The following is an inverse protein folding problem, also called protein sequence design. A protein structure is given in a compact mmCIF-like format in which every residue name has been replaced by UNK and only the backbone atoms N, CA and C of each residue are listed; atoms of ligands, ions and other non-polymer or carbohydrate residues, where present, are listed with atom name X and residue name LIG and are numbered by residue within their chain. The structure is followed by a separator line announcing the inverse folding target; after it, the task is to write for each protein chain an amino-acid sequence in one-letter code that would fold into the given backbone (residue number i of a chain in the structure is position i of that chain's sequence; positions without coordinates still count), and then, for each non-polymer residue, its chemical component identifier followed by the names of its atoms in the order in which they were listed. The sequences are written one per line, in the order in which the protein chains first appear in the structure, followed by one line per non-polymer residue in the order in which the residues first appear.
data_IF_913677188227
#
_entry.id   IF_913677188227
#
_cell.length_a   1.000
_cell.length_b   1.000
_cell.length_c   1.000
_cell.angle_alpha   90.00
_cell.angle_beta   90.00
_cell.angle_gamma   90.00
#
_symmetry.space_group_name_H-M   'P 1'
#
loop_
_entity.id
_entity.type
_entity.pdbx_description
1 polymer ?
#
# COMPACT_ATOMS: atom_id res chain seq x y z
N UNK A 1 7.34 -40.22 4.49
CA UNK A 1 8.18 -38.87 3.79
C UNK A 1 6.68 -37.46 4.57
N UNK A 2 7.60 -36.28 4.79
CA UNK A 2 6.42 -35.54 5.32
C UNK A 2 6.12 -35.26 3.66
N UNK A 3 4.93 -34.84 3.96
CA UNK A 3 3.44 -34.07 2.68
C UNK A 3 4.52 -32.82 2.29
N UNK A 4 4.87 -32.91 1.12
CA UNK A 4 5.64 -31.11 -0.04
C UNK A 4 4.44 -30.01 0.60
N UNK A 5 5.16 -29.06 1.17
CA UNK A 5 4.43 -27.69 1.42
C UNK A 5 4.00 -27.65 -0.02
N UNK A 6 4.80 -27.41 -1.09
CA UNK A 6 4.20 -27.04 -2.39
C UNK A 6 3.08 -27.53 -2.88
N UNK A 7 2.60 -29.02 -2.48
CA UNK A 7 1.30 -29.63 -3.20
C UNK A 7 0.59 -29.57 -2.12
N UNK A 8 0.31 -28.66 -0.92
CA UNK A 8 -0.28 -28.29 -0.08
C UNK A 8 -0.98 -26.98 -0.81
N UNK A 9 0.16 -26.03 -0.85
CA UNK A 9 0.17 -24.85 -1.43
C UNK A 9 -0.76 -24.62 -2.54
N UNK A 10 -0.35 -25.45 -3.53
CA UNK A 10 -0.88 -25.46 -4.94
C UNK A 10 -2.12 -26.23 -4.83
N UNK A 11 -2.29 -27.18 -4.09
CA UNK A 11 -4.05 -27.37 -4.23
C UNK A 11 -4.88 -26.65 -3.72
N UNK A 12 -4.27 -26.09 -2.36
CA UNK A 12 -5.01 -24.04 -1.70
C UNK A 12 -5.59 -23.26 -3.35
N UNK A 13 -4.60 -23.19 -3.87
CA UNK A 13 -4.60 -22.74 -4.62
C UNK A 13 -5.41 -22.57 -6.14
N UNK A 14 -6.46 -23.76 -5.71
CA UNK A 14 -6.90 -24.47 -6.80
C UNK A 14 -6.42 -24.59 -8.18
N UNK A 15 -4.47 -24.83 -7.90
CA UNK A 15 -3.67 -24.70 -9.37
C UNK A 15 -3.58 -26.51 -9.54
N UNK A 16 -3.65 -26.57 -10.93
CA UNK A 16 -3.26 -28.32 -10.72
C UNK A 16 -1.84 -28.84 -10.62
N UNK A 17 -1.29 -29.07 -9.60
CA UNK A 17 0.26 -29.06 -9.38
C UNK A 17 0.97 -29.94 -10.55
N UNK A 18 0.07 -30.72 -11.49
CA UNK A 18 0.49 -31.72 -12.47
C UNK A 18 1.05 -30.81 -13.73
N UNK A 19 0.41 -29.36 -13.88
CA UNK A 19 1.07 -28.77 -14.91
C UNK A 19 1.68 -27.46 -14.27
N UNK A 20 2.38 -27.91 -13.67
CA UNK A 20 4.04 -27.15 -13.29
C UNK A 20 4.85 -28.35 -13.30
N UNK A 21 6.04 -27.96 -13.43
CA UNK A 21 7.22 -28.86 -13.97
C UNK A 21 7.97 -28.96 -12.90
N UNK A 22 8.45 -30.26 -12.76
CA UNK A 22 9.61 -30.19 -11.26
C UNK A 22 10.72 -29.25 -10.56
N UNK A 23 11.08 -28.54 -11.42
CA UNK A 23 11.99 -27.62 -11.10
C UNK A 23 11.27 -26.09 -10.37
N UNK A 24 9.71 -25.87 -10.61
CA UNK A 24 8.63 -24.90 -10.78
C UNK A 24 8.58 -25.51 -9.08
N UNK A 25 8.22 -26.78 -8.73
CA UNK A 25 7.59 -27.38 -7.59
C UNK A 25 8.55 -27.04 -6.52
N UNK A 26 10.07 -27.82 -6.87
CA UNK A 26 10.97 -27.55 -6.07
C UNK A 26 11.32 -25.98 -5.40
N UNK A 27 11.08 -25.50 -6.59
CA UNK A 27 11.49 -23.84 -5.96
C UNK A 27 10.42 -23.52 -5.04
N UNK A 28 8.91 -23.44 -5.49
CA UNK A 28 8.31 -23.20 -4.18
C UNK A 28 8.25 -23.85 -2.58
N UNK A 29 7.97 -25.38 -2.90
CA UNK A 29 8.61 -25.82 -2.01
C UNK A 29 9.81 -24.83 -0.90
N UNK A 30 11.19 -24.15 -1.89
CA UNK A 30 12.59 -24.09 -1.04
C UNK A 30 11.52 -22.73 -0.21
N UNK A 31 11.18 -21.41 -1.20
CA UNK A 31 10.56 -20.76 -1.21
C UNK A 31 9.59 -20.22 0.53
N UNK A 32 8.87 -21.18 0.15
CA UNK A 32 7.86 -21.68 1.51
C UNK A 32 8.51 -22.05 2.73
N UNK A 33 9.89 -22.67 2.77
CA UNK A 33 10.58 -23.20 3.98
C UNK A 33 11.42 -21.74 4.39
N UNK A 34 11.78 -21.40 3.19
CA UNK A 34 12.57 -19.82 3.56
C UNK A 34 11.87 -19.01 4.35
N UNK A 35 10.20 -19.08 4.23
CA UNK A 35 9.69 -17.75 4.65
C UNK A 35 9.39 -18.30 6.32
N UNK A 36 9.05 -19.40 6.10
CA UNK A 36 8.34 -20.43 7.46
C UNK A 36 9.53 -20.28 8.10
N UNK A 37 11.07 -20.52 7.93
CA UNK A 37 12.39 -20.50 8.63
C UNK A 37 12.88 -18.44 8.89
N UNK A 38 12.26 -17.97 8.24
CA UNK A 38 12.61 -16.55 8.47
C UNK A 38 11.53 -15.64 9.65
N UNK A 39 10.70 -16.16 9.47
CA UNK A 39 9.24 -16.30 10.31
C UNK A 39 9.78 -16.96 12.04
N UNK A 40 9.73 -18.34 12.20
CA UNK A 40 10.23 -18.79 13.19
C UNK A 40 11.93 -18.48 13.76
N UNK A 41 12.98 -17.80 13.03
CA UNK A 41 14.07 -17.29 13.28
C UNK A 41 14.17 -15.95 13.95
N UNK A 42 13.18 -14.99 13.92
CA UNK A 42 12.77 -13.81 14.02
C UNK A 42 11.88 -13.68 15.12
N UNK A 43 10.97 -14.99 15.86
CA UNK A 43 10.04 -15.14 16.52
C UNK A 43 9.95 -16.76 17.47
N UNK A 44 11.31 -16.87 17.83
CA UNK A 44 11.66 -18.20 18.29
C UNK A 44 10.58 -18.79 18.99
N UNK A 45 9.83 -17.80 20.26
CA UNK A 45 8.51 -18.14 21.27
C UNK A 45 7.18 -18.65 20.46
N UNK A 46 7.20 -18.39 19.77
CA UNK A 46 5.55 -18.32 18.74
C UNK A 46 6.06 -19.39 18.19
N UNK A 47 4.98 -20.54 18.19
CA UNK A 47 4.81 -22.23 17.62
C UNK A 47 3.63 -22.16 17.05
N UNK A 48 4.15 -21.75 15.30
CA UNK A 48 3.26 -21.99 14.14
C UNK A 48 3.12 -23.10 13.92
N UNK A 49 2.27 -23.72 13.47
CA UNK A 49 2.04 -24.81 12.73
C UNK A 49 2.57 -24.60 10.76
N UNK A 50 3.32 -25.30 10.44
CA UNK A 50 3.94 -24.53 9.00
C UNK A 50 2.54 -25.42 8.15
N UNK A 51 1.56 -26.02 8.27
CA UNK A 51 0.56 -26.27 7.14
C UNK A 51 -0.21 -25.04 7.05
N UNK A 52 -0.68 -24.35 8.55
CA UNK A 52 -1.46 -23.27 8.72
C UNK A 52 -0.88 -22.20 8.52
N UNK A 53 0.84 -21.84 8.33
CA UNK A 53 1.28 -21.07 8.02
C UNK A 53 1.53 -21.00 6.04
N UNK A 54 1.10 -22.21 5.41
CA UNK A 54 1.15 -22.40 4.21
C UNK A 54 -0.12 -22.13 3.55
N UNK A 55 -1.23 -22.33 3.97
CA UNK A 55 -2.62 -21.99 3.78
C UNK A 55 -3.00 -20.38 3.90
N UNK A 56 -2.56 -19.96 5.16
CA UNK A 56 -2.47 -18.26 5.21
C UNK A 56 -1.68 -17.64 3.93
N UNK A 57 -0.35 -18.21 3.54
CA UNK A 57 0.49 -17.72 2.46
C UNK A 57 -0.12 -17.94 0.84
N UNK A 58 -1.19 -18.85 0.63
CA UNK A 58 -1.31 -19.07 -0.64
C UNK A 58 -2.78 -18.48 -0.52
N UNK A 59 -3.56 -17.99 0.43
CA UNK A 59 -4.57 -17.17 0.21
C UNK A 59 -4.73 -15.59 -0.24
N UNK A 60 -3.06 -15.01 -0.09
CA UNK A 60 -2.33 -13.81 -0.50
C UNK A 60 -1.98 -14.05 -1.90
N UNK A 61 -1.30 -14.85 -2.51
CA UNK A 61 -0.72 -15.07 -3.93
C UNK A 61 -1.85 -15.32 -4.76
N UNK A 62 -3.26 -16.00 -4.14
CA UNK A 62 -4.58 -16.01 -5.23
C UNK A 62 -4.50 -14.86 -6.19
N UNK A 63 -4.08 -15.19 -7.31
CA UNK A 63 -5.01 -14.43 -9.01
C UNK A 63 -3.34 -14.05 -9.25
N UNK A 64 -2.06 -14.50 -8.43
CA UNK A 64 -0.86 -13.65 -9.53
C UNK A 64 -0.55 -15.00 -10.08
N UNK A 65 0.31 -14.24 -11.02
CA UNK A 65 0.75 -14.57 -12.59
C UNK A 65 2.27 -15.18 -12.76
N UNK A 66 2.77 -14.52 -11.94
CA UNK A 66 3.93 -15.91 -11.47
C UNK A 66 4.15 -16.02 -9.45
N UNK A 67 3.80 -17.30 -9.22
CA UNK A 67 3.76 -17.65 -8.06
C UNK A 67 5.49 -17.66 -7.15
N UNK A 68 6.17 -17.79 -8.40
CA UNK A 68 7.84 -17.98 -7.45
C UNK A 68 8.05 -16.26 -7.31
N UNK A 69 7.90 -15.27 -8.19
CA UNK A 69 8.27 -13.73 -7.84
C UNK A 69 7.05 -13.32 -6.82
N UNK A 70 5.78 -14.10 -6.73
CA UNK A 70 5.26 -13.13 -5.39
C UNK A 70 5.39 -14.16 -4.06
N UNK A 71 6.18 -15.14 -4.11
CA UNK A 71 6.21 -15.64 -2.43
C UNK A 71 7.76 -15.02 -2.24
N UNK A 72 8.51 -15.10 -3.06
CA UNK A 72 10.03 -14.08 -3.04
C UNK A 72 10.02 -13.09 -2.45
N UNK A 73 9.23 -12.11 -2.81
CA UNK A 73 8.95 -10.94 -2.60
C UNK A 73 8.15 -10.42 -1.17
N UNK A 74 7.72 -11.46 -0.67
CA UNK A 74 7.26 -11.17 0.82
C UNK A 74 8.07 -11.47 1.89
N UNK A 75 7.34 -10.43 2.95
CA UNK A 75 8.38 -10.19 4.16
C UNK A 75 7.69 -11.42 5.05
N UNK A 76 8.50 -12.64 5.10
CA UNK A 76 8.31 -14.11 5.71
C UNK A 76 8.14 -13.91 7.19
N UNK A 77 8.98 -12.82 8.11
CA UNK A 77 9.03 -12.56 9.48
C UNK A 77 7.83 -12.32 9.76
N UNK A 78 7.27 -11.01 9.00
CA UNK A 78 5.99 -10.24 9.84
C UNK A 78 4.78 -10.93 9.58
N UNK A 79 4.88 -11.69 8.12
CA UNK A 79 3.42 -12.60 7.37
C UNK A 79 3.27 -13.77 8.51
N UNK A 80 4.57 -14.34 8.96
CA UNK A 80 4.42 -15.25 10.00
C UNK A 80 3.88 -14.70 11.42
N UNK A 81 4.37 -13.95 11.73
CA UNK A 81 3.67 -13.23 13.22
C UNK A 81 2.46 -12.57 12.70
N UNK A 82 1.83 -12.45 11.51
CA UNK A 82 0.55 -11.73 11.59
C UNK A 82 -0.44 -12.83 11.05
N UNK A 83 0.22 -14.12 10.38
CA UNK A 83 -0.60 -15.36 10.59
C UNK A 83 -0.68 -16.19 12.34
N UNK A 84 0.66 -15.88 12.83
CA UNK A 84 0.17 -16.36 14.01
C UNK A 84 -0.95 -15.58 15.02
N UNK A 85 -1.11 -14.12 14.96
CA UNK A 85 -2.02 -13.82 15.44
C UNK A 85 -3.78 -14.10 14.64
N UNK A 86 -3.61 -14.25 13.92
CA UNK A 86 -4.60 -14.94 13.08
C UNK A 86 -5.19 -16.32 13.69
N UNK A 87 -4.29 -17.21 14.04
CA UNK A 87 -4.19 -17.85 14.73
C UNK A 87 -4.65 -18.15 15.99
N UNK A 88 -4.68 -17.08 16.95
CA UNK A 88 -4.55 -16.80 18.17
C UNK A 88 -3.61 -17.26 19.01
N UNK A 89 -2.36 -17.48 18.44
CA UNK A 89 -1.00 -17.78 19.35
C UNK A 89 -1.10 -17.26 20.74
N UNK A 90 -1.17 -17.60 21.86
CA UNK A 90 -1.35 -16.52 23.10
C UNK A 90 0.81 -15.61 22.93
N UNK A 91 1.98 -16.60 22.32
CA UNK A 91 2.66 -16.04 22.32
C UNK A 91 2.66 -14.88 21.14
N UNK A 92 2.14 -15.08 19.89
CA UNK A 92 2.20 -14.22 18.99
C UNK A 92 1.84 -12.66 19.39
N UNK A 93 0.56 -13.02 19.59
CA UNK A 93 -0.20 -11.80 20.48
C UNK A 93 0.43 -11.24 21.60
N UNK A 94 1.36 -11.67 22.46
CA UNK A 94 2.52 -11.09 23.49
C UNK A 94 3.19 -10.39 22.47
N UNK A 95 4.00 -10.86 21.51
CA UNK A 95 5.05 -10.01 20.68
C UNK A 95 4.52 -9.04 19.85
N UNK A 96 3.58 -9.60 19.74
CA UNK A 96 2.58 -8.15 18.30
C UNK A 96 2.20 -7.03 19.12
N UNK A 97 2.15 -7.59 20.59
CA UNK A 97 1.66 -5.94 21.98
C UNK A 97 3.01 -5.13 22.09
N UNK A 98 4.23 -6.30 22.18
CA UNK A 98 5.95 -5.54 22.50
C UNK A 98 6.66 -4.80 21.27
N UNK A 99 5.81 -5.04 19.86
CA UNK A 99 7.22 -4.58 19.33
C UNK A 99 6.58 -3.88 18.72
N UNK A 100 4.69 -3.86 18.46
CA UNK A 100 4.09 -2.61 17.06
C UNK A 100 2.99 -2.16 18.03
N UNK A 101 2.38 -1.92 19.20
CA UNK A 101 1.54 -1.69 19.72
C UNK A 101 2.18 -0.86 20.85
N UNK A 102 3.22 -0.93 21.45
CA UNK A 102 3.70 -0.58 22.52
C UNK A 102 4.62 0.83 21.45
N UNK A 103 4.91 0.85 20.30
CA UNK A 103 5.12 2.22 19.40
C UNK A 103 4.02 3.31 19.00
N UNK A 104 3.01 2.98 19.62
CA UNK A 104 1.56 3.54 19.12
C UNK A 104 2.19 4.82 19.37
N UNK A 105 2.01 5.20 20.89
CA UNK A 105 2.36 6.53 21.69
C UNK A 105 3.37 7.39 20.57
N UNK A 106 4.55 6.95 19.73
CA UNK A 106 5.10 8.02 19.16
C UNK A 106 4.93 8.13 17.64
N UNK A 107 3.75 7.00 17.47
CA UNK A 107 3.08 7.52 15.77
C UNK A 107 2.48 8.57 16.00
N UNK A 108 1.20 8.60 17.10
CA UNK A 108 0.43 9.85 16.88
C UNK A 108 0.38 10.76 17.47
N UNK A 109 1.89 10.78 18.29
CA UNK A 109 2.07 12.23 19.35
C UNK A 109 2.02 13.18 18.96
N UNK A 110 2.28 13.45 17.21
CA UNK A 110 1.96 14.35 16.53
C UNK A 110 0.26 15.44 16.09
N UNK A 111 -0.73 14.18 16.48
CA UNK A 111 -2.13 14.26 16.37
C UNK A 111 -2.19 14.45 17.81
N UNK A 112 -2.32 14.12 18.83
CA UNK A 112 -2.58 14.51 20.40
C UNK A 112 -1.16 13.55 21.25
N UNK A 113 -0.19 14.50 21.76
CA UNK A 113 0.59 13.79 22.40
C UNK A 113 0.67 13.26 23.85
N UNK A 114 -1.31 13.43 24.50
CA UNK A 114 -1.56 12.40 25.77
C UNK A 114 -1.28 11.16 25.72
N UNK A 115 -0.90 10.44 26.87
CA UNK A 115 -0.72 9.06 27.15
C UNK A 115 -1.45 8.45 27.16
N UNK A 116 -3.11 9.40 27.48
CA UNK A 116 -4.74 8.31 27.61
C UNK A 116 -5.04 8.40 26.29
N UNK A 117 -5.03 9.47 25.29
CA UNK A 117 -5.11 9.18 24.18
C UNK A 117 -4.45 8.26 23.26
N UNK A 118 -2.96 8.10 23.42
CA UNK A 118 -2.63 6.83 22.82
C UNK A 118 -2.95 5.75 23.53
N UNK A 119 -3.03 5.30 24.32
CA UNK A 119 -4.05 4.62 24.78
C UNK A 119 -5.23 3.59 24.42
N UNK A 120 -5.97 5.05 24.17
CA UNK A 120 -7.40 5.00 23.70
C UNK A 120 -7.22 4.33 22.29
N UNK A 121 -5.93 4.73 21.42
CA UNK A 121 -5.70 4.46 19.82
C UNK A 121 -5.28 3.28 20.14
N UNK A 122 -4.07 2.57 21.00
CA UNK A 122 -4.09 1.31 21.14
C UNK A 122 -4.87 0.22 21.33
N UNK A 123 -5.56 0.44 21.99
CA UNK A 123 -6.63 -0.58 22.96
C UNK A 123 -7.86 -0.64 21.55
N UNK A 124 -8.21 0.36 20.71
CA UNK A 124 -9.15 0.36 19.54
C UNK A 124 -8.37 -0.76 18.55
N UNK A 125 -7.10 0.04 18.26
CA UNK A 125 -6.30 -1.19 17.30
C UNK A 125 -6.55 -2.16 17.69
N UNK A 126 -6.26 -2.96 18.85
CA UNK A 126 -5.91 -4.12 19.39
C UNK A 126 -7.45 -4.80 19.33
N UNK A 127 -8.75 -4.00 19.35
CA UNK A 127 -9.58 -4.70 19.27
C UNK A 127 -10.04 -4.95 17.66
N UNK A 128 -9.74 -4.40 16.91
CA UNK A 128 -10.14 -4.23 15.30
C UNK A 128 -8.93 -5.27 14.69
N UNK A 129 -7.63 -4.96 15.11
CA UNK A 129 -6.55 -6.42 14.71
C UNK A 129 -6.55 -7.11 14.71
N UNK A 130 -6.84 -7.63 16.29
CA UNK A 130 -6.61 -8.86 16.73
C UNK A 130 -7.93 -9.79 17.27
N UNK A 131 -8.79 -9.30 17.19
CA UNK A 131 -10.69 -9.77 17.63
C UNK A 131 -11.61 -9.67 16.44
N UNK A 132 -11.20 -8.24 15.47
CA UNK A 132 -12.47 -7.93 14.92
C UNK A 132 -13.69 -7.52 15.29
N UNK A 133 -14.03 -5.92 14.55
CA UNK A 133 -14.99 -5.25 15.24
C UNK A 133 -16.39 -6.36 14.67
N UNK A 134 -17.57 -6.23 15.72
CA UNK A 134 -18.95 -6.67 15.45
C UNK A 134 -18.89 -8.40 14.57
N UNK A 135 -18.30 -9.33 14.45
CA UNK A 135 -18.69 -10.27 13.71
C UNK A 135 -17.90 -10.31 12.77
N UNK A 136 -16.93 -9.44 12.25
CA UNK A 136 -15.92 -9.24 11.49
C UNK A 136 -14.56 -10.15 11.63
N UNK A 137 -14.27 -10.71 10.91
CA UNK A 137 -12.43 -10.94 10.79
C UNK A 137 -11.56 -10.09 11.23
N UNK A 138 -10.52 -10.55 12.05
CA UNK A 138 -9.21 -9.86 12.88
C UNK A 138 -9.25 -9.04 11.82
N UNK A 139 -8.18 -7.40 11.86
CA UNK A 139 -8.13 -6.74 10.28
C UNK A 139 -6.99 -6.89 9.83
N UNK A 140 -5.62 -7.60 10.94
CA UNK A 140 -4.39 -8.38 10.85
C UNK A 140 -4.68 -9.54 9.90
N UNK A 141 -5.36 -10.15 9.67
CA UNK A 141 -6.10 -11.18 8.23
C UNK A 141 -5.78 -10.90 6.89
N UNK A 142 -5.89 -8.87 6.86
CA UNK A 142 -5.46 -8.49 5.66
C UNK A 142 -4.55 -8.18 5.20
N UNK A 143 -3.43 -8.25 6.48
CA UNK A 143 -2.08 -7.89 5.64
C UNK A 143 -0.98 -9.18 4.90
N UNK A 144 -1.14 -8.35 3.81
CA UNK A 144 -1.03 -9.35 2.42
C UNK A 144 0.64 -9.96 2.62
N UNK A 145 1.35 -8.85 3.71
CA UNK A 145 2.82 -9.68 3.57
C UNK A 145 4.14 -8.64 2.77
N UNK A 146 3.24 -8.05 1.92
CA UNK A 146 4.33 -7.14 0.91
C UNK A 146 4.41 -5.61 1.72
N UNK A 147 5.61 -5.41 1.77
CA UNK A 147 6.24 -4.45 2.94
C UNK A 147 6.14 -4.69 3.88
N UNK A 148 6.99 -3.81 4.99
CA UNK A 148 6.85 -4.00 6.51
C UNK A 148 5.64 -4.24 7.33
N UNK A 149 5.25 -4.93 8.20
CA UNK A 149 3.92 -4.84 9.25
C UNK A 149 4.33 -3.75 9.46
N UNK A 150 5.06 -3.02 9.94
CA UNK A 150 5.70 -1.87 10.86
C UNK A 150 4.54 -0.48 10.15
N UNK A 151 4.74 -0.65 8.62
CA UNK A 151 4.44 0.40 7.79
C UNK A 151 3.27 0.71 7.76
N UNK A 152 2.86 -0.72 7.30
CA UNK A 152 0.70 -1.14 7.48
C UNK A 152 0.32 -0.43 8.60
N UNK A 153 0.39 -0.90 9.64
CA UNK A 153 0.02 -0.66 11.07
C UNK A 153 0.62 1.26 11.39
N UNK A 154 1.36 1.37 10.86
CA UNK A 154 1.40 3.08 11.09
C UNK A 154 0.52 4.26 10.29
N UNK A 155 -0.20 3.05 9.08
CA UNK A 155 -1.40 3.74 8.40
C UNK A 155 -2.44 3.90 9.34
N UNK A 156 -2.76 2.64 9.57
CA UNK A 156 -4.10 1.66 10.90
C UNK A 156 -3.94 2.90 12.04
N UNK A 157 -2.95 3.42 12.66
CA UNK A 157 -2.24 4.05 14.14
C UNK A 157 -3.17 5.51 13.70
N UNK A 158 -2.38 6.08 12.84
CA UNK A 158 -2.80 7.53 11.87
C UNK A 158 -4.32 7.69 11.92
N UNK A 159 -5.14 6.50 11.18
CA UNK A 159 -6.15 6.49 10.75
C UNK A 159 -7.40 6.65 12.43
N UNK A 160 -6.85 5.75 13.06
CA UNK A 160 -7.56 5.28 14.24
C UNK A 160 -7.34 6.45 15.03
N UNK A 161 -6.75 7.38 15.07
CA UNK A 161 -6.45 8.29 16.07
C UNK A 161 -6.89 9.41 15.61
N UNK A 162 -7.31 9.88 14.75
CA UNK A 162 -8.19 10.76 13.86
C UNK A 162 -9.23 10.57 13.55
N UNK A 163 -9.61 8.46 14.04
CA UNK A 163 -11.13 9.16 14.09
C UNK A 163 -11.64 9.24 15.73
N UNK A 164 -10.79 8.61 16.47
CA UNK A 164 -10.68 8.91 17.74
C UNK A 164 -10.90 9.96 18.05
N UNK A 165 -9.89 11.02 18.00
CA UNK A 165 -9.39 12.40 18.09
C UNK A 165 -11.50 13.41 17.59
N UNK A 166 -12.00 12.77 16.24
CA UNK A 166 -12.96 13.34 15.89
C UNK A 166 -13.98 12.95 17.15
N UNK A 167 -14.08 11.47 17.56
CA UNK A 167 -15.08 11.70 18.34
C UNK A 167 -15.21 12.08 19.82
N UNK A 168 -13.75 12.21 20.41
CA UNK A 168 -13.76 13.13 21.37
C UNK A 168 -14.49 14.50 21.32
N UNK A 169 -14.00 15.22 19.78
CA UNK A 169 -14.64 16.59 19.65
C UNK A 169 -16.28 16.53 19.78
N UNK A 170 -16.42 15.76 19.05
CA UNK A 170 -18.38 15.65 18.56
C UNK A 170 -18.80 15.02 20.92
N UNK A 171 -18.26 14.46 21.01
CA UNK A 171 -18.50 14.26 22.26
C UNK A 171 -18.51 16.00 23.55
N UNK A 172 -18.09 16.59 23.18
CA UNK A 172 -18.27 17.85 23.87
C UNK A 172 -18.92 18.83 23.51
N UNK A 173 -19.67 19.27 24.56
CA UNK A 173 -20.90 20.39 24.24
C UNK A 173 -20.14 21.98 23.64
N UNK A 174 -20.27 21.71 22.03
CA UNK A 174 -19.87 23.34 21.54
C UNK A 174 -20.88 24.32 21.24
N UNK A 175 -20.56 25.38 21.43
CA UNK A 175 -21.02 26.67 20.93
C UNK A 175 -20.98 27.02 19.22
N UNK A 176 -22.48 27.39 18.71
CA UNK A 176 -22.73 27.22 17.46
C UNK A 176 -21.53 27.70 16.71
N UNK A 177 -21.11 28.80 17.16
CA UNK A 177 -19.97 29.28 15.99
C UNK A 177 -18.43 29.02 16.34
N UNK A 178 -18.65 27.90 17.29
CA UNK A 178 -17.04 26.97 16.58
C UNK A 178 -17.41 25.18 15.57
N UNK A 179 -18.47 25.37 15.91
CA UNK A 179 -18.69 23.95 14.37
C UNK A 179 -18.34 24.60 12.99
N UNK A 180 -18.28 26.04 12.82
CA UNK A 180 -17.97 26.55 11.26
C UNK A 180 -16.62 26.41 11.03
N UNK A 181 -15.40 27.26 12.28
CA UNK A 181 -14.12 27.22 11.91
C UNK A 181 -14.04 25.46 12.48
N UNK A 182 -14.69 24.80 12.64
CA UNK A 182 -14.28 22.92 12.94
C UNK A 182 -14.17 22.29 11.42
N UNK A 183 -15.65 22.99 10.75
CA UNK A 183 -15.92 22.38 9.28
C UNK A 183 -14.64 22.84 8.18
N UNK A 184 -14.26 23.98 8.38
CA UNK A 184 -13.05 24.79 7.93
C UNK A 184 -11.90 24.20 8.26
N UNK A 185 -11.46 23.62 9.09
CA UNK A 185 -10.40 22.52 9.74
C UNK A 185 -10.55 20.76 8.64
N UNK A 186 -11.68 20.93 8.55
CA UNK A 186 -11.49 19.44 7.70
C UNK A 186 -11.11 19.03 6.69
N UNK A 187 -10.29 19.92 6.26
CA UNK A 187 -8.49 19.54 5.53
C UNK A 187 -7.86 18.19 6.73
N UNK A 188 -8.75 17.67 6.03
CA UNK A 188 -8.19 15.75 6.46
C UNK A 188 -6.77 16.14 7.01
N UNK A 189 -6.05 16.59 8.41
CA UNK A 189 -4.89 16.12 8.86
C UNK A 189 -4.64 14.83 8.73
N UNK A 190 -5.11 13.48 8.35
CA UNK A 190 -4.67 12.24 7.50
C UNK A 190 -3.63 12.18 6.29
N UNK A 191 -4.04 13.76 5.45
CA UNK A 191 -3.28 13.76 4.49
C UNK A 191 -2.44 14.63 4.57
N UNK A 192 -2.06 15.92 5.27
CA UNK A 192 -0.57 16.19 5.53
C UNK A 192 0.05 15.40 6.17
N UNK A 193 0.52 14.50 6.85
CA UNK A 193 1.16 13.55 7.06
C UNK A 193 1.67 12.51 6.17
N UNK A 194 0.73 11.70 5.42
CA UNK A 194 0.82 11.17 3.92
C UNK A 194 1.40 12.20 3.04
N UNK A 195 1.02 13.07 2.59
CA UNK A 195 1.20 14.10 1.80
C UNK A 195 2.85 14.35 2.19
N UNK A 196 3.21 15.13 3.40
CA UNK A 196 4.40 15.23 2.68
C UNK A 196 5.46 14.61 2.96
N UNK A 197 5.10 13.33 3.71
CA UNK A 197 6.12 12.46 3.62
C UNK A 197 6.39 11.19 2.04
N UNK A 198 4.98 11.12 1.02
CA UNK A 198 5.20 10.92 0.04
C UNK A 198 4.67 11.54 -1.35
N UNK A 199 4.76 12.84 -0.84
CA UNK A 199 4.77 13.73 -2.06
C UNK A 199 6.05 13.69 -2.78
N UNK A 200 6.92 14.21 -1.90
CA UNK A 200 8.17 14.06 -2.65
C UNK A 200 8.75 12.74 -3.42
N UNK A 201 8.10 11.66 -2.88
CA UNK A 201 8.47 10.31 -3.67
C UNK A 201 7.84 10.23 -5.15
N UNK A 202 6.41 11.03 -4.86
CA UNK A 202 5.04 11.07 -5.79
C UNK A 202 5.95 11.80 -6.87
N UNK A 203 6.01 12.81 -6.49
CA UNK A 203 6.81 13.57 -7.48
C UNK A 203 8.06 13.02 -8.17
N UNK A 204 9.07 12.55 -7.43
CA UNK A 204 10.43 11.97 -8.07
C UNK A 204 9.51 10.61 -9.11
N UNK A 205 8.79 9.48 -8.53
CA UNK A 205 7.97 8.97 -9.56
C UNK A 205 7.46 9.30 -10.61
N UNK A 206 7.09 10.16 -11.03
CA UNK A 206 6.57 10.90 -11.57
C UNK A 206 7.03 11.80 -12.53
N UNK A 207 8.18 12.63 -12.38
CA UNK A 207 9.44 12.99 -13.14
C UNK A 207 9.95 11.69 -13.50
N UNK A 208 10.66 10.80 -12.83
CA UNK A 208 11.20 9.85 -13.14
C UNK A 208 10.47 8.47 -14.66
N UNK A 209 8.78 8.90 -14.36
CA UNK A 209 8.03 8.18 -15.31
C UNK A 209 7.76 9.21 -16.60
N UNK A 210 7.76 10.31 -16.60
CA UNK A 210 7.58 11.47 -17.69
C UNK A 210 9.35 11.37 -18.62
N UNK A 211 10.37 10.95 -17.73
CA UNK A 211 11.53 11.22 -18.17
C UNK A 211 11.89 9.82 -19.26
N UNK A 212 11.09 8.62 -18.97
CA UNK A 212 10.98 7.13 -19.62
C UNK A 212 9.70 7.46 -20.79
N UNK A 213 9.12 8.13 -21.06
CA UNK A 213 8.23 8.40 -22.34
C UNK A 213 9.08 8.66 -23.68
N UNK A 214 8.74 7.84 -24.77
CA UNK A 214 9.54 8.27 -25.75
C UNK A 214 8.88 9.84 -26.38
N UNK A 215 9.77 9.93 -27.08
CA UNK A 215 9.82 11.92 -27.24
C UNK A 215 8.29 12.68 -28.07
N UNK A 216 8.16 11.50 -28.70
CA UNK A 216 6.84 11.87 -29.38
C UNK A 216 5.27 11.73 -28.57
N UNK A 217 5.40 10.89 -27.82
CA UNK A 217 4.55 10.88 -26.49
C UNK A 217 4.41 11.96 -25.27
N UNK A 218 5.60 12.64 -24.72
CA UNK A 218 6.35 13.62 -24.45
C UNK A 218 5.88 15.16 -24.77
N UNK A 219 6.27 14.99 -25.99
CA UNK A 219 5.67 15.95 -26.81
C UNK A 219 3.89 16.41 -26.96
N UNK A 220 3.70 15.44 -27.18
CA UNK A 220 1.84 15.09 -27.04
C UNK A 220 1.56 15.58 -26.05
N UNK A 221 2.28 15.27 -24.89
CA UNK A 221 2.16 15.90 -22.94
C UNK A 221 1.50 17.30 -23.18
N UNK A 222 3.12 17.71 -23.76
CA UNK A 222 3.44 19.21 -23.37
C UNK A 222 2.07 20.08 -24.28
N UNK A 223 2.19 19.63 -25.57
CA UNK A 223 0.92 20.56 -26.76
C UNK A 223 -0.27 20.36 -25.84
N UNK A 224 -0.94 19.41 -25.59
CA UNK A 224 -1.93 18.89 -24.86
C UNK A 224 -1.97 20.06 -23.16
N UNK A 225 -1.30 20.25 -22.41
CA UNK A 225 -1.20 20.24 -20.55
C UNK A 225 -0.76 21.41 -20.58
N UNK A 226 0.77 21.82 -21.39
CA UNK A 226 1.25 23.53 -21.50
C UNK A 226 0.64 24.19 -22.56
N UNK A 227 0.68 23.67 -23.73
CA UNK A 227 -0.09 24.93 -24.75
C UNK A 227 -0.97 25.06 -25.02
N UNK A 228 -2.28 23.92 -23.98
CA UNK A 228 -3.60 24.14 -24.49
C UNK A 228 -4.03 23.78 -25.92
N UNK A 229 -3.34 23.20 -26.24
CA UNK A 229 -4.27 22.72 -28.24
C UNK A 229 -5.20 21.76 -27.44
N UNK A 230 -6.52 21.81 -28.26
CA UNK A 230 -7.73 20.73 -27.97
C UNK A 230 -6.81 19.14 -28.88
N UNK A 231 -7.85 18.37 -29.00
CA UNK A 231 -7.44 17.10 -29.61
C UNK A 231 -7.40 17.14 -30.82
N UNK A 232 -8.24 18.29 -31.12
CA UNK A 232 -8.59 18.62 -32.85
C UNK A 232 -7.64 19.25 -33.70
N UNK A 233 -6.80 20.28 -32.95
CA UNK A 233 -5.93 21.38 -32.71
C UNK A 233 -4.82 19.78 -33.47
N UNK A 234 -4.30 19.36 -32.01
CA UNK A 234 -3.27 18.46 -32.07
C UNK A 234 -3.63 17.53 -33.79
N UNK A 235 -4.82 17.20 -33.86
CA UNK A 235 -4.77 16.19 -35.30
C UNK A 235 -4.83 16.44 -36.07
N UNK A 236 -4.75 18.26 -36.23
CA UNK A 236 -4.88 18.70 -37.76
C UNK A 236 -3.04 18.97 -37.55
N UNK A 237 -2.36 19.07 -36.89
CA UNK A 237 -0.64 19.53 -36.56
C UNK A 237 0.41 18.27 -37.10
N UNK A 238 -0.46 17.07 -36.79
CA UNK A 238 -0.22 15.45 -37.06
C UNK A 238 -0.50 14.73 -38.41
N UNK A 239 -1.38 15.59 -38.68
CA UNK A 239 -2.40 14.96 -40.12
C UNK A 239 -3.20 13.36 -39.72
N UNK A 240 -3.39 13.37 -38.37
CA UNK A 240 -4.42 12.57 -38.08
C UNK A 240 -5.52 12.87 -37.01
N UNK A 241 -6.36 11.65 -37.28
CA UNK A 241 -7.95 11.87 -37.19
C UNK A 241 -7.91 12.12 -35.71
N UNK A 242 -9.10 12.81 -35.32
CA UNK A 242 -9.62 13.36 -33.94
C UNK A 242 -8.90 12.12 -32.74
N UNK A 243 -9.98 10.94 -32.94
CA UNK A 243 -10.18 9.57 -32.47
C UNK A 243 -9.11 9.36 -31.93
N UNK A 244 -7.94 9.28 -33.34
CA UNK A 244 -6.48 8.85 -33.13
C UNK A 244 -5.64 9.57 -31.91
N UNK A 245 -6.09 10.71 -31.97
CA UNK A 245 -5.11 11.55 -30.54
C UNK A 245 -5.78 11.28 -29.51
N UNK A 246 -7.30 11.29 -29.60
CA UNK A 246 -7.84 10.81 -28.33
C UNK A 246 -7.11 9.42 -27.77
N UNK A 247 -7.16 8.26 -28.55
CA UNK A 247 -6.63 7.03 -27.89
C UNK A 247 -5.43 7.02 -27.65
N UNK A 248 -4.42 7.80 -28.39
CA UNK A 248 -3.24 7.87 -28.39
C UNK A 248 -2.92 8.56 -27.05
N UNK A 249 -3.65 9.87 -26.62
CA UNK A 249 -3.71 10.41 -25.49
C UNK A 249 -3.51 9.23 -24.25
N UNK A 250 -5.19 9.03 -24.80
CA UNK A 250 -5.51 7.51 -23.00
C UNK A 250 -3.89 6.95 -23.16
N UNK A 251 -3.40 6.22 -24.41
CA UNK A 251 -2.55 5.12 -23.89
C UNK A 251 -1.42 5.54 -23.12
N UNK A 252 -0.73 6.93 -23.42
CA UNK A 252 -0.02 8.04 -22.39
C UNK A 252 -0.29 7.84 -21.42
N UNK A 253 -1.52 8.14 -21.43
CA UNK A 253 -1.42 8.70 -19.61
C UNK A 253 -1.55 7.38 -18.98
N UNK A 254 -2.08 6.30 -19.46
CA UNK A 254 -1.77 4.90 -18.99
C UNK A 254 -0.32 4.50 -18.71
N UNK A 255 0.32 4.67 -19.42
CA UNK A 255 1.72 4.55 -19.34
C UNK A 255 2.62 5.05 -18.25
N UNK A 256 2.06 6.77 -18.03
CA UNK A 256 2.55 7.58 -17.07
C UNK A 256 2.11 6.78 -15.74
N UNK A 257 0.67 6.43 -15.77
CA UNK A 257 0.30 5.79 -14.35
C UNK A 257 0.92 4.67 -14.07
N UNK A 258 1.35 3.67 -14.46
CA UNK A 258 1.85 2.55 -14.73
C UNK A 258 3.41 3.01 -14.17
N UNK A 259 3.73 3.35 -15.06
CA UNK A 259 5.14 3.62 -14.72
C UNK A 259 5.63 4.75 -13.20
N UNK A 260 5.22 5.52 -13.20
CA UNK A 260 4.54 6.28 -11.92
C UNK A 260 4.39 4.93 -10.74
N UNK A 261 3.67 4.26 -10.87
CA UNK A 261 3.39 3.30 -10.22
C UNK A 261 4.64 2.44 -9.61
N UNK A 262 4.90 1.32 -10.45
CA UNK A 262 5.75 0.71 -10.79
C UNK A 262 7.25 1.16 -9.91
N UNK A 263 7.21 2.69 -10.43
CA UNK A 263 8.62 3.39 -9.22
C UNK A 263 7.97 3.31 -7.84
N UNK A 264 6.92 3.80 -7.46
CA UNK A 264 6.26 4.28 -6.14
C UNK A 264 6.31 2.55 -5.28
N UNK A 265 5.92 1.70 -6.31
CA UNK A 265 5.89 0.17 -5.22
C UNK A 265 7.49 0.15 -5.52
N UNK A 266 8.23 0.02 -6.10
CA UNK A 266 9.88 -0.02 -6.07
C UNK A 266 10.33 0.88 -4.29
N UNK A 267 10.04 1.94 -4.29
CA UNK A 267 10.60 3.00 -3.84
C UNK A 267 9.65 2.96 -1.86
N UNK A 268 8.49 2.52 -1.87
CA UNK A 268 7.61 2.48 -1.00
C UNK A 268 7.25 1.14 -0.35
N UNK A 269 7.62 -0.13 -0.83
CA UNK A 269 7.07 -1.52 -1.05
C UNK A 269 5.54 -1.27 -0.29
N UNK A 270 4.83 -0.47 -1.10
CA UNK A 270 2.84 -0.58 -1.00
C UNK A 270 2.40 -1.83 -1.60
N UNK A 271 1.03 -1.84 -0.92
CA UNK A 271 0.62 -2.99 -1.46
C UNK A 271 -0.46 -2.19 -2.87
N UNK A 272 -1.18 -3.11 -3.63
CA UNK A 272 -1.95 -2.24 -5.12
C UNK A 272 -3.40 -1.65 -4.13
N UNK A 273 -3.38 -1.95 -3.01
CA UNK A 273 -4.72 -1.20 -2.28
C UNK A 273 -4.58 -0.27 -1.78
N UNK A 274 -3.42 -0.21 -0.97
CA UNK A 274 -2.62 1.06 -0.21
C UNK A 274 -2.37 2.25 -1.32
N UNK A 275 -1.81 2.24 -2.56
CA UNK A 275 -1.46 2.70 -3.69
C UNK A 275 -2.92 3.01 -4.55
N UNK A 276 -3.93 2.29 -4.36
CA UNK A 276 -5.07 2.51 -5.19
C UNK A 276 -6.12 3.69 -3.97
N UNK A 277 -5.52 3.51 -2.74
CA UNK A 277 -6.00 4.31 -2.05
C UNK A 277 -5.19 5.81 -1.92
N UNK A 278 -4.06 5.74 -1.83
CA UNK A 278 -3.08 7.10 -2.49
C UNK A 278 -3.54 7.44 -3.59
N UNK A 279 -3.87 7.00 -4.66
CA UNK A 279 -3.99 7.53 -6.11
C UNK A 279 -5.59 8.06 -6.64
N UNK A 280 -6.52 7.34 -5.78
CA UNK A 280 -7.77 7.82 -5.91
C UNK A 280 -7.56 9.38 -4.83
N UNK A 281 -6.62 8.85 -3.66
CA UNK A 281 -6.54 10.59 -3.18
C UNK A 281 -6.22 11.28 -3.65
N UNK A 282 -4.65 11.16 -4.74
CA UNK A 282 -3.96 12.13 -5.29
C UNK A 282 -4.30 12.59 -6.61
N UNK A 283 -5.14 11.67 -7.41
CA UNK A 283 -6.50 11.95 -8.64
C UNK A 283 -7.17 13.37 -8.62
N UNK A 284 -7.70 13.30 -6.79
CA UNK A 284 -8.32 14.65 -6.61
C UNK A 284 -7.22 16.09 -7.29
N UNK A 285 -5.97 16.39 -6.88
CA UNK A 285 -5.36 16.96 -6.91
C UNK A 285 -4.21 16.74 -8.35
N UNK A 286 -4.18 15.56 -8.98
CA UNK A 286 -3.85 15.23 -10.40
C UNK A 286 -2.88 16.61 -12.00
N UNK A 287 -4.72 17.09 -11.51
CA UNK A 287 -5.08 18.45 -12.45
C UNK A 287 -3.96 19.33 -12.79
N UNK A 288 -3.57 19.65 -11.06
CA UNK A 288 -2.61 20.92 -10.65
C UNK A 288 -1.04 20.88 -11.01
N UNK A 289 -0.80 19.29 -10.44
CA UNK A 289 0.74 19.31 -10.89
C UNK A 289 1.33 19.08 -12.26
N UNK A 290 0.87 18.33 -12.75
CA UNK A 290 1.01 17.93 -14.30
C UNK A 290 1.84 19.36 -15.13
N UNK A 291 1.43 20.46 -14.43
CA UNK A 291 1.81 21.71 -15.46
C UNK A 291 3.16 22.22 -14.24
N UNK A 292 3.33 22.43 -13.36
CA UNK A 292 4.46 22.51 -12.49
C UNK A 292 5.77 21.26 -12.83
N UNK A 293 5.27 19.62 -13.37
CA UNK A 293 6.34 19.08 -13.21
C UNK A 293 6.97 18.99 -14.37
N UNK A 294 6.29 19.61 -15.50
CA UNK A 294 6.66 19.42 -17.29
C UNK A 294 7.04 20.94 -17.83
N UNK A 295 7.05 22.05 -16.67
CA UNK A 295 7.98 22.97 -16.65
C UNK A 295 9.60 22.47 -16.39
N UNK A 296 10.26 21.87 -17.51
CA UNK A 296 11.43 21.80 -16.70
C UNK A 296 12.46 23.16 -16.58
N UNK A 297 13.07 23.12 -14.99
CA UNK A 297 13.86 24.11 -14.79
C UNK A 297 15.15 24.38 -15.97
N UNK A 298 14.96 25.71 -16.44
CA UNK A 298 16.26 25.98 -17.30
C UNK A 298 17.66 25.07 -17.20
N UNK A 299 17.72 23.95 -18.35
CA UNK A 299 19.36 23.75 -18.28
C UNK A 299 20.45 24.80 -17.59
N UNK A 300 21.43 25.13 -16.77
CA UNK A 300 22.18 25.50 -16.56
C UNK A 300 23.43 25.11 -17.37
N UNK A 301 23.77 25.80 -18.41
CA UNK A 301 24.65 25.73 -19.36
C UNK A 301 25.96 26.22 -18.22
N UNK A 302 26.99 24.86 -18.16
CA UNK A 302 28.43 25.50 -18.00
C UNK A 302 29.03 25.39 -19.90
#
# INVERSE_FOLDING_TARGET
MPNPLSRLFLTRLESRPELLGDRSLESIETLLRELDGAGRGAWPTVHLDVETFVVHLSDRVRGQSDLNEAIATMQGSDLFLACACVARIPAALIEFERVHLSRVGSLVARIDPSPAFAEEVAQTMREALLVGARGNAAEICKYSGRGPLSSWLRVIAVRTALRVRRERLRALPMKEGEKEFELARTVDPEMDYLKIRYRAAYEDALKESLRSLPDRDALLLKLHYLDGLSIDSIGTLYGIHRSTVARWRARVRRSVLDGTREQLQRRLSLTESEFDSIVKLVRSQLAVSLRSVLVRPPSETA
#
